data_IF_399841641835
#
_entry.id   IF_399841641835
#
_cell.length_a   1.000
_cell.length_b   1.000
_cell.length_c   1.000
_cell.angle_alpha   90.00
_cell.angle_beta   90.00
_cell.angle_gamma   90.00
#
_symmetry.space_group_name_H-M   'P 1'
#
loop_
_entity.id
_entity.type
_entity.pdbx_description
1 polymer ?
#
# COMPACT_ATOMS: atom_id res chain seq x y z
N UNK A 1 10.69 36.07 70.96
CA UNK A 1 11.47 36.68 69.96
C UNK A 1 11.29 35.22 68.94
N UNK A 2 9.95 35.65 67.96
CA UNK A 2 9.72 35.06 66.80
C UNK A 2 10.86 34.58 65.53
N UNK A 3 11.40 33.82 64.93
CA UNK A 3 12.34 33.63 64.04
C UNK A 3 11.87 33.98 62.84
N UNK A 4 12.21 34.84 61.64
CA UNK A 4 11.09 35.11 60.63
C UNK A 4 11.49 33.31 59.71
N UNK A 5 10.52 33.28 58.69
CA UNK A 5 10.88 32.45 57.58
C UNK A 5 11.56 32.43 56.60
N UNK A 6 12.12 31.63 56.26
CA UNK A 6 13.24 31.58 55.26
C UNK A 6 12.72 31.83 53.62
N UNK A 7 13.53 32.75 53.32
CA UNK A 7 13.08 33.52 52.15
C UNK A 7 13.07 32.28 51.01
N UNK A 8 12.08 32.07 50.24
CA UNK A 8 11.87 31.57 48.68
C UNK A 8 13.04 31.53 48.06
N UNK A 9 13.64 30.99 47.45
CA UNK A 9 14.65 30.73 46.34
C UNK A 9 14.20 30.90 45.24
N UNK A 10 13.85 31.65 44.16
CA UNK A 10 13.33 32.02 43.30
C UNK A 10 13.84 30.86 41.89
N UNK A 11 13.45 30.43 41.22
CA UNK A 11 13.46 29.43 40.16
C UNK A 11 15.12 29.62 39.85
N UNK A 12 15.94 28.92 39.49
CA UNK A 12 17.45 29.29 39.05
C UNK A 12 17.24 29.95 37.85
N UNK A 13 18.03 30.65 37.39
CA UNK A 13 17.87 31.27 36.04
C UNK A 13 18.41 29.77 34.60
N UNK A 14 19.12 29.31 35.18
CA UNK A 14 19.69 28.51 34.55
C UNK A 14 18.56 27.16 34.23
N UNK A 15 17.89 26.89 35.17
CA UNK A 15 16.59 26.07 35.18
C UNK A 15 15.44 26.39 34.29
N UNK A 16 15.21 27.94 33.88
CA UNK A 16 14.44 28.45 33.09
C UNK A 16 14.79 28.46 31.85
N UNK A 17 16.27 28.40 31.49
CA UNK A 17 16.63 28.70 30.19
C UNK A 17 16.67 26.80 29.73
N UNK A 18 16.88 26.19 30.51
CA UNK A 18 17.01 24.51 29.97
C UNK A 18 15.45 24.09 30.25
N UNK A 19 14.49 24.84 30.45
CA UNK A 19 12.98 24.65 30.29
C UNK A 19 12.19 25.33 29.19
N UNK A 20 13.01 26.02 28.93
CA UNK A 20 13.04 26.66 27.62
C UNK A 20 13.15 26.06 26.34
N UNK A 21 14.38 25.68 26.40
CA UNK A 21 15.28 24.96 25.14
C UNK A 21 14.35 23.53 25.40
N UNK A 22 13.83 22.85 26.17
CA UNK A 22 13.03 22.05 26.15
C UNK A 22 11.86 21.82 25.18
N UNK A 23 10.94 23.03 25.88
CA UNK A 23 10.26 23.39 25.29
C UNK A 23 10.07 23.76 23.76
N UNK A 24 11.21 24.31 23.44
CA UNK A 24 11.77 24.65 22.07
C UNK A 24 12.16 23.49 21.20
N UNK A 25 12.77 22.72 21.63
CA UNK A 25 13.25 21.62 21.03
C UNK A 25 11.76 20.59 21.03
N UNK A 26 11.03 20.54 21.73
CA UNK A 26 9.92 19.41 21.78
C UNK A 26 8.72 19.97 21.12
N UNK A 27 8.22 21.36 20.81
CA UNK A 27 7.40 22.06 19.31
C UNK A 27 8.56 21.60 18.39
N UNK A 28 9.84 21.90 18.07
CA UNK A 28 10.52 21.23 16.96
C UNK A 28 10.82 19.71 16.56
N UNK A 29 10.29 18.85 17.73
CA UNK A 29 10.11 17.63 17.43
C UNK A 29 8.64 17.35 16.96
N UNK A 30 7.67 18.01 17.73
CA UNK A 30 5.99 17.69 17.00
C UNK A 30 5.99 18.15 15.77
N UNK A 31 6.40 19.60 15.93
CA UNK A 31 6.54 19.98 14.24
C UNK A 31 7.42 19.16 13.07
N UNK A 32 8.11 18.59 13.18
CA UNK A 32 8.62 17.77 12.25
C UNK A 32 7.78 16.28 12.07
N UNK A 33 7.18 16.04 13.15
CA UNK A 33 6.34 14.62 13.09
C UNK A 33 5.01 14.98 12.25
N UNK A 34 4.62 16.55 12.66
CA UNK A 34 3.10 17.31 11.91
C UNK A 34 3.61 17.46 10.15
N UNK A 35 4.83 17.22 9.86
CA UNK A 35 5.06 17.38 8.63
C UNK A 35 5.27 16.38 7.84
N UNK A 36 3.90 15.92 7.13
CA UNK A 36 4.57 15.47 5.65
C UNK A 36 4.04 13.73 5.66
N UNK A 37 2.89 14.02 5.54
CA UNK A 37 2.43 12.33 4.73
C UNK A 37 2.80 12.29 3.25
N UNK A 38 2.64 11.81 2.46
CA UNK A 38 3.32 11.88 1.35
C UNK A 38 1.95 12.73 0.25
N UNK A 39 2.84 13.70 -0.23
CA UNK A 39 1.89 15.06 -0.84
C UNK A 39 1.39 14.42 -1.96
N UNK A 40 0.01 14.41 -2.44
CA UNK A 40 -0.73 14.22 -3.97
C UNK A 40 -0.37 14.94 -5.13
N UNK A 41 -0.01 13.87 -5.87
CA UNK A 41 0.11 14.39 -7.42
C UNK A 41 -0.86 14.39 -8.62
N UNK A 42 -1.06 15.23 -8.73
CA UNK A 42 -2.36 15.19 -9.79
C UNK A 42 -1.72 14.43 -11.16
N UNK A 43 -2.78 13.54 -11.25
CA UNK A 43 -2.45 12.82 -12.80
C UNK A 43 -3.85 12.73 -13.51
N UNK A 44 -3.78 12.54 -14.64
CA UNK A 44 -4.54 12.05 -15.63
C UNK A 44 -5.49 10.91 -15.06
N UNK A 45 -7.03 10.84 -14.67
CA UNK A 45 -7.77 9.85 -14.08
C UNK A 45 -7.77 8.66 -14.90
N UNK A 46 -7.66 7.14 -14.29
CA UNK A 46 -7.54 6.53 -14.92
C UNK A 46 -8.61 5.64 -15.59
N UNK A 47 -8.05 6.03 -16.87
CA UNK A 47 -9.54 5.38 -18.12
C UNK A 47 -10.26 4.33 -17.78
N UNK A 48 -11.75 4.09 -17.48
CA UNK A 48 -12.52 2.82 -17.17
C UNK A 48 -11.87 1.92 -18.12
N UNK A 49 -11.27 1.06 -18.17
CA UNK A 49 -11.18 -0.56 -18.81
C UNK A 49 -9.21 0.09 -19.77
N UNK A 50 -8.64 0.38 -19.28
CA UNK A 50 -7.51 0.60 -20.00
C UNK A 50 -6.73 0.06 -20.97
N UNK A 51 -7.15 -0.05 -22.18
CA UNK A 51 -6.97 -1.38 -23.10
C UNK A 51 -5.68 -1.80 -23.10
N UNK A 52 -5.21 -2.04 -22.70
CA UNK A 52 -3.64 -2.83 -22.45
C UNK A 52 -4.11 -4.48 -21.89
N UNK A 53 -2.96 -5.13 -21.88
CA UNK A 53 -2.74 -6.34 -21.18
C UNK A 53 -2.51 -6.26 -19.69
N UNK A 54 -2.65 -5.14 -19.43
CA UNK A 54 -3.10 -4.58 -17.97
C UNK A 54 -4.24 -4.81 -17.20
N UNK A 55 -4.30 -5.54 -16.58
CA UNK A 55 -5.35 -5.96 -15.49
C UNK A 55 -5.22 -6.20 -14.24
N UNK A 56 -6.04 -5.45 -13.20
CA UNK A 56 -5.82 -5.25 -12.07
C UNK A 56 -6.53 -6.47 -11.26
N UNK A 57 -5.98 -7.10 -9.84
CA UNK A 57 -6.80 -7.87 -9.22
C UNK A 57 -8.22 -6.90 -8.47
N UNK A 58 -9.36 -6.76 -8.47
CA UNK A 58 -10.28 -5.97 -8.02
C UNK A 58 -10.95 -6.72 -6.52
N UNK A 59 -11.10 -5.65 -5.89
CA UNK A 59 -12.23 -6.21 -4.63
C UNK A 59 -13.15 -5.04 -4.27
N UNK A 60 -13.95 -5.89 -3.71
CA UNK A 60 -15.27 -4.49 -3.70
C UNK A 60 -16.12 -5.16 -5.44
N UNK A 61 -16.89 -3.58 -5.56
CA UNK A 61 -17.50 -4.01 -6.84
C UNK A 61 -16.55 -3.25 -7.97
N UNK A 62 -16.45 -4.15 -8.82
CA UNK A 62 -15.92 -3.41 -10.36
C UNK A 62 -16.21 -1.54 -10.69
N UNK A 63 -17.83 -1.54 -9.95
CA UNK A 63 -18.28 0.09 -10.90
C UNK A 63 -18.65 0.75 -9.69
N UNK A 64 -17.87 0.45 -8.70
CA UNK A 64 -17.74 1.66 -7.61
C UNK A 64 -17.44 3.18 -7.95
N UNK A 65 -18.19 3.91 -7.04
CA UNK A 65 -17.78 5.60 -7.24
C UNK A 65 -16.55 5.94 -7.55
N UNK A 66 -15.76 5.40 -6.57
CA UNK A 66 -14.29 6.01 -6.93
C UNK A 66 -13.14 4.24 -6.92
N UNK A 67 -12.56 4.55 -7.49
CA UNK A 67 -11.39 3.85 -7.94
C UNK A 67 -9.93 4.21 -7.61
N UNK A 68 -9.85 2.61 -6.06
CA UNK A 68 -8.17 3.21 -5.80
C UNK A 68 -7.61 1.92 -6.45
N UNK A 69 -6.49 2.47 -7.26
CA UNK A 69 -5.34 1.71 -7.74
C UNK A 69 -4.28 1.94 -7.10
N UNK A 70 -3.76 1.11 -7.14
CA UNK A 70 -2.25 0.36 -5.87
C UNK A 70 -1.46 -0.18 -6.83
N UNK A 71 -0.42 0.08 -6.85
CA UNK A 71 0.83 0.01 -7.38
C UNK A 71 1.97 -0.76 -6.53
N UNK A 72 1.91 -1.87 -6.42
CA UNK A 72 2.64 -2.45 -5.65
C UNK A 72 3.52 -3.79 -6.04
N UNK A 73 4.41 -4.00 -5.04
CA UNK A 73 5.11 -5.11 -4.98
C UNK A 73 5.36 -5.89 -3.92
N UNK A 74 4.94 -6.97 -3.94
CA UNK A 74 5.07 -8.13 -3.07
C UNK A 74 6.19 -8.40 -2.06
N UNK A 75 7.34 -7.69 -2.66
CA UNK A 75 8.38 -8.08 -1.75
C UNK A 75 9.17 -6.43 -0.92
N UNK A 76 8.47 -5.48 -1.20
CA UNK A 76 8.54 -4.14 -1.33
C UNK A 76 8.02 -4.10 0.71
N UNK A 77 8.92 -3.85 1.68
CA UNK A 77 8.16 -3.71 2.77
C UNK A 77 7.25 -2.58 3.12
N UNK A 78 6.63 -1.62 2.58
CA UNK A 78 6.19 -0.66 2.87
C UNK A 78 4.54 -0.99 1.91
N UNK A 79 5.09 -1.75 1.00
CA UNK A 79 3.29 -2.35 0.77
C UNK A 79 3.17 -3.70 1.71
N UNK A 80 4.11 -4.37 2.38
CA UNK A 80 3.65 -5.33 3.65
C UNK A 80 3.07 -4.81 4.58
N UNK A 81 3.57 -3.06 4.95
CA UNK A 81 3.02 -2.31 5.98
C UNK A 81 1.83 -1.75 5.91
N UNK A 82 1.67 -1.51 4.46
CA UNK A 82 0.37 -1.20 4.12
C UNK A 82 -0.60 -1.96 3.72
N UNK A 83 -0.77 -3.54 3.47
CA UNK A 83 -1.54 -4.46 3.13
C UNK A 83 -1.62 -5.17 4.48
N UNK A 84 -0.78 -4.77 5.64
CA UNK A 84 -1.38 -5.46 7.09
C UNK A 84 -1.80 -4.36 7.86
N UNK A 85 -1.80 -3.34 7.56
CA UNK A 85 -2.40 -2.77 8.67
C UNK A 85 -3.02 -1.50 8.31
N UNK A 86 -3.33 -1.10 6.78
CA UNK A 86 -4.27 -0.27 6.40
C UNK A 86 -5.12 -0.66 5.74
N UNK A 87 -5.16 -1.36 4.34
CA UNK A 87 -5.62 -2.83 3.45
C UNK A 87 -7.02 -3.50 3.88
N UNK A 88 -6.50 -3.75 5.52
CA UNK A 88 -7.84 -4.68 5.83
C UNK A 88 -9.19 -3.92 6.10
N UNK A 89 -9.06 -2.19 6.91
CA UNK A 89 -9.58 -1.77 6.90
C UNK A 89 -10.45 -1.04 5.45
N UNK A 90 -9.41 -0.78 4.51
CA UNK A 90 -9.87 0.10 3.09
C UNK A 90 -11.01 -1.04 2.45
N UNK A 91 -10.73 -2.17 2.23
CA UNK A 91 -11.46 -3.11 1.79
C UNK A 91 -13.13 -2.98 2.80
N UNK A 92 -12.83 -3.38 4.02
CA UNK A 92 -14.06 -3.69 4.98
C UNK A 92 -14.70 -2.48 4.96
N UNK A 93 -14.16 -1.34 5.15
CA UNK A 93 -15.08 -0.21 5.34
C UNK A 93 -15.53 0.35 3.93
N UNK A 94 -14.55 0.69 3.59
CA UNK A 94 -15.01 1.06 1.61
C UNK A 94 -15.49 0.66 0.80
N UNK A 95 -14.72 -0.68 1.03
CA UNK A 95 -15.01 -1.39 -1.04
C UNK A 95 -16.41 -2.53 -0.24
N UNK A 96 -16.35 -2.80 0.82
CA UNK A 96 -17.68 -3.92 1.30
C UNK A 96 -18.92 -2.74 1.58
N UNK A 97 -18.63 -1.57 1.49
CA UNK A 97 -19.74 -0.50 1.94
C UNK A 97 -19.24 -0.09 0.48
N UNK A 98 -19.16 -0.71 -0.84
CA UNK A 98 -19.85 0.15 -2.30
C UNK A 98 -19.39 0.99 -2.53
N UNK A 99 -17.82 1.88 -1.69
CA UNK A 99 -17.37 3.24 -1.87
C UNK A 99 -16.58 3.14 -2.97
N UNK A 100 -15.70 2.27 -3.00
CA UNK A 100 -14.32 2.09 -3.78
C UNK A 100 -14.49 0.92 -4.32
N UNK A 101 -13.67 0.98 -5.71
CA UNK A 101 -13.24 0.00 -6.31
C UNK A 101 -11.80 -0.40 -5.92
N UNK A 102 -11.27 -1.48 -4.92
CA UNK A 102 -10.05 -1.28 -4.99
C UNK A 102 -9.09 -2.14 -5.83
N UNK A 103 -8.37 -1.98 -6.49
CA UNK A 103 -7.53 -2.47 -7.47
C UNK A 103 -6.08 -2.64 -7.11
N UNK A 104 -5.64 -3.78 -7.12
CA UNK A 104 -4.19 -3.88 -7.30
C UNK A 104 -3.43 -4.23 -8.05
N UNK A 105 -2.52 -3.38 -8.92
CA UNK A 105 -1.45 -3.59 -9.85
C UNK A 105 -0.06 -3.81 -9.23
N UNK A 106 0.30 -5.78 -9.87
CA UNK A 106 2.07 -5.74 -9.85
C UNK A 106 2.92 -4.99 -10.70
N UNK A 107 3.76 -4.17 -9.62
CA UNK A 107 4.21 -3.46 -10.24
C UNK A 107 6.05 -4.08 -9.54
N UNK A 108 6.86 -5.24 -9.76
CA UNK A 108 7.54 -6.05 -9.11
C UNK A 108 8.83 -5.17 -9.73
N UNK A 109 10.04 -4.50 -8.58
CA UNK A 109 10.70 -3.51 -8.78
C UNK A 109 11.73 -4.45 -8.91
N UNK A 110 13.39 -4.13 -9.92
CA UNK A 110 14.17 -4.90 -10.58
C UNK A 110 15.04 -5.43 -9.06
N UNK A 111 15.39 -4.79 -7.74
CA UNK A 111 16.17 -5.36 -7.08
C UNK A 111 15.42 -5.97 -6.10
N UNK A 112 14.23 -6.16 -6.35
CA UNK A 112 13.36 -7.32 -5.57
C UNK A 112 13.47 -8.56 -6.32
N UNK A 113 14.55 -9.91 -5.79
CA UNK A 113 14.27 -10.92 -6.63
C UNK A 113 13.46 -12.01 -6.48
N UNK A 114 12.71 -11.91 -5.69
CA UNK A 114 11.83 -12.90 -5.49
C UNK A 114 10.19 -12.12 -5.91
N UNK A 115 10.30 -11.17 -6.41
CA UNK A 115 8.74 -10.33 -6.65
C UNK A 115 8.14 -10.37 -7.16
N UNK A 116 8.53 -11.22 -8.61
CA UNK A 116 8.17 -11.76 -9.75
C UNK A 116 7.45 -13.60 -9.34
N UNK A 117 8.22 -13.92 -8.37
CA UNK A 117 7.66 -15.17 -8.17
C UNK A 117 6.60 -15.15 -7.21
N UNK A 118 6.58 -13.95 -6.79
CA UNK A 118 5.92 -13.37 -5.43
C UNK A 118 4.06 -12.98 -6.44
N UNK A 119 4.28 -12.02 -7.45
CA UNK A 119 3.45 -12.14 -8.05
C UNK A 119 2.25 -13.12 -8.96
N UNK A 120 3.44 -13.85 -9.44
CA UNK A 120 3.10 -15.07 -10.21
C UNK A 120 2.23 -15.93 -9.16
N UNK A 121 2.77 -16.24 -7.86
CA UNK A 121 1.99 -17.08 -7.15
C UNK A 121 0.89 -16.53 -6.58
N UNK A 122 0.66 -15.64 -6.19
CA UNK A 122 -0.85 -14.68 -6.08
C UNK A 122 -1.37 -14.67 -7.13
N UNK A 123 -1.02 -14.42 -8.37
CA UNK A 123 -1.30 -14.60 -9.88
C UNK A 123 -2.18 -16.07 -10.20
N UNK A 124 -1.58 -17.17 -10.40
CA UNK A 124 -1.99 -18.43 -10.27
C UNK A 124 -2.82 -19.17 -9.42
N UNK A 125 -2.80 -18.63 -8.40
CA UNK A 125 -3.94 -18.75 -6.95
C UNK A 125 -5.45 -17.90 -7.56
N UNK A 126 -5.64 -16.51 -8.53
CA UNK A 126 -6.62 -15.57 -9.06
C UNK A 126 -7.16 -16.75 -10.11
N UNK A 127 -6.80 -18.09 -10.18
CA UNK A 127 -7.06 -18.84 -11.75
C UNK A 127 -8.50 -19.72 -10.60
N UNK A 128 -8.29 -19.59 -9.52
CA UNK A 128 -9.12 -20.40 -8.64
C UNK A 128 -9.91 -19.42 -7.43
N UNK A 129 -9.88 -18.11 -7.75
CA UNK A 129 -10.75 -17.18 -7.40
C UNK A 129 -10.23 -17.03 -5.98
N UNK A 130 -8.89 -17.19 -5.54
CA UNK A 130 -7.95 -17.00 -4.28
C UNK A 130 -7.03 -16.08 -4.13
N UNK A 131 -7.29 -14.86 -5.30
CA UNK A 131 -5.59 -14.02 -5.09
C UNK A 131 -5.62 -13.24 -3.80
N UNK A 132 -7.03 -12.87 -3.27
CA UNK A 132 -6.64 -11.95 -2.06
C UNK A 132 -6.48 -12.73 -0.52
N UNK A 133 -6.73 -14.44 -0.46
CA UNK A 133 -6.10 -14.91 0.51
C UNK A 133 -4.63 -15.19 -0.19
N UNK A 134 -3.87 -15.86 -1.04
CA UNK A 134 -3.09 -15.55 -1.55
C UNK A 134 -1.97 -14.49 -1.34
N UNK A 135 -2.76 -13.02 -1.61
CA UNK A 135 -1.98 -11.74 -1.47
C UNK A 135 -1.78 -11.41 0.04
N UNK A 136 -2.59 -12.03 0.94
CA UNK A 136 -2.76 -11.38 2.17
C UNK A 136 -1.89 -12.72 3.15
N UNK A 137 -1.65 -13.60 2.47
CA UNK A 137 -0.34 -14.07 3.12
C UNK A 137 0.82 -14.58 2.42
N UNK A 138 0.71 -13.93 1.55
CA UNK A 138 2.18 -13.55 0.69
C UNK A 138 2.66 -12.06 1.65
N UNK A 139 2.30 -10.93 1.53
CA UNK A 139 2.41 -10.00 2.88
C UNK A 139 2.58 -10.44 4.17
N UNK A 140 1.72 -11.26 4.78
CA UNK A 140 1.86 -11.23 6.15
C UNK A 140 2.92 -12.17 6.60
N UNK A 141 3.32 -13.20 5.38
CA UNK A 141 4.66 -13.43 5.56
C UNK A 141 5.76 -13.12 5.03
N UNK A 142 6.08 -11.92 4.82
CA UNK A 142 7.14 -11.30 3.86
C UNK A 142 8.48 -11.25 4.65
N UNK A 143 8.83 -11.68 5.83
CA UNK A 143 9.90 -11.91 6.43
C UNK A 143 10.38 -13.15 6.24
N UNK A 144 10.03 -14.15 5.91
CA UNK A 144 10.08 -15.41 6.11
C UNK A 144 10.74 -15.51 4.34
N UNK A 145 9.96 -15.47 3.42
CA UNK A 145 10.39 -15.10 2.06
C UNK A 145 11.29 -14.35 1.24
N UNK A 146 11.24 -12.98 1.95
CA UNK A 146 12.14 -12.14 0.86
C UNK A 146 13.13 -12.13 0.69
N UNK A 147 13.98 -12.04 0.05
CA UNK A 147 15.59 -12.04 -0.29
C UNK A 147 16.32 -11.10 0.89
N UNK A 148 17.28 -11.75 1.12
CA UNK A 148 18.33 -11.43 2.71
C UNK A 148 19.62 -11.03 1.63
N UNK A 149 19.66 -9.74 2.51
CA UNK A 149 21.25 -9.35 1.60
C UNK A 149 22.07 -10.65 2.16
N UNK A 150 23.00 -10.11 1.03
CA UNK A 150 24.39 -11.64 0.86
C UNK A 150 23.84 -13.23 0.86
N UNK A 151 22.65 -13.46 0.62
CA UNK A 151 21.95 -14.56 0.10
C UNK A 151 22.16 -14.34 -1.25
N UNK A 152 22.23 -15.78 -2.11
CA UNK A 152 21.86 -16.13 -3.39
C UNK A 152 20.69 -15.97 -4.13
N UNK A 153 20.22 -15.78 -5.26
CA UNK A 153 19.11 -15.47 -5.43
C UNK A 153 18.59 -16.72 -5.89
N UNK A 154 18.93 -18.10 -6.23
CA UNK A 154 18.93 -19.42 -6.22
C UNK A 154 18.13 -20.29 -5.06
N UNK A 155 19.15 -19.34 -3.86
CA UNK A 155 18.88 -19.86 -2.37
C UNK A 155 17.60 -19.03 -1.78
N UNK A 156 17.18 -17.82 -2.12
CA UNK A 156 16.21 -16.75 -1.73
C UNK A 156 15.05 -17.61 -2.49
N UNK A 157 15.20 -17.96 -3.69
CA UNK A 157 13.96 -17.99 -4.73
C UNK A 157 13.74 -19.69 -4.28
N UNK A 158 14.46 -20.87 -4.24
CA UNK A 158 14.15 -21.92 -3.10
C UNK A 158 12.84 -21.76 -2.01
N UNK A 159 13.67 -20.43 -1.31
CA UNK A 159 12.68 -20.53 0.15
C UNK A 159 11.71 -20.07 -0.11
N UNK A 160 11.80 -18.91 -1.01
CA UNK A 160 10.08 -18.73 -1.49
C UNK A 160 9.51 -19.35 -2.18
N UNK A 161 9.59 -20.26 -3.05
CA UNK A 161 8.94 -21.13 -3.68
C UNK A 161 8.36 -21.93 -2.72
N UNK A 162 9.10 -22.63 -1.86
CA UNK A 162 8.77 -23.38 -0.67
C UNK A 162 7.64 -22.80 0.24
N UNK A 163 7.88 -21.68 0.87
CA UNK A 163 6.73 -21.20 1.37
C UNK A 163 5.38 -20.80 0.52
N UNK A 164 5.51 -20.49 -0.62
CA UNK A 164 4.46 -19.85 -1.70
C UNK A 164 3.57 -21.16 -1.61
N UNK A 165 4.46 -22.78 -1.86
CA UNK A 165 3.21 -23.78 -1.25
C UNK A 165 2.48 -24.15 -0.82
N UNK A 166 3.36 -23.97 0.64
CA UNK A 166 2.70 -24.20 1.93
C UNK A 166 1.63 -22.83 2.11
N UNK A 167 1.76 -21.93 1.50
CA UNK A 167 0.10 -21.05 1.39
C UNK A 167 -0.69 -21.70 0.71
N UNK A 168 -0.45 -21.84 -0.69
CA UNK A 168 -1.30 -22.48 -1.77
C UNK A 168 -1.95 -23.49 -1.23
N UNK A 169 -1.57 -24.57 0.05
CA UNK A 169 -1.70 -25.17 0.06
C UNK A 169 -2.85 -24.88 1.43
N UNK A 170 -2.36 -24.10 2.78
CA UNK A 170 -2.99 -23.22 3.65
C UNK A 170 -4.41 -23.39 2.92
N UNK A 171 -4.49 -22.26 2.28
CA UNK A 171 -5.77 -21.51 1.56
C UNK A 171 -6.58 -22.95 0.77
N UNK A 172 -6.38 -23.74 0.26
CA UNK A 172 -6.79 -24.84 -0.12
C UNK A 172 -6.84 -24.70 -1.81
N UNK A 173 -6.11 -24.28 -2.36
CA UNK A 173 -5.79 -24.35 -3.95
C UNK A 173 -5.57 -25.95 -4.59
N UNK A 174 -6.11 -26.28 -5.64
CA UNK A 174 -5.75 -27.34 -6.15
C UNK A 174 -3.79 -27.00 -6.25
N UNK A 175 -3.00 -27.68 -5.38
CA UNK A 175 -1.94 -27.66 -5.39
C UNK A 175 -0.49 -27.90 -6.99
N UNK A 176 -1.34 -28.95 -7.69
CA UNK A 176 -0.85 -29.07 -9.14
C UNK A 176 -0.80 -28.23 -9.68
N UNK A 177 -2.15 -27.77 -10.15
CA UNK A 177 -2.73 -27.09 -11.02
C UNK A 177 -2.12 -25.64 -10.79
N UNK A 178 -1.76 -25.08 -9.56
CA UNK A 178 -1.31 -24.03 -9.23
C UNK A 178 0.16 -24.02 -9.20
N UNK A 179 1.44 -25.53 -8.99
CA UNK A 179 2.25 -25.22 -9.27
C UNK A 179 2.91 -25.46 -10.87
N UNK A 180 1.86 -25.84 -11.54
CA UNK A 180 2.03 -25.94 -12.76
C UNK A 180 1.65 -24.47 -13.41
N UNK A 181 1.04 -23.81 -13.34
CA UNK A 181 0.58 -22.43 -13.93
C UNK A 181 2.06 -21.27 -13.09
N UNK A 182 2.63 -21.57 -12.11
CA UNK A 182 3.58 -20.63 -11.88
C UNK A 182 4.59 -21.27 -12.73
N UNK A 183 5.36 -22.82 -12.94
CA UNK A 183 6.29 -23.39 -13.29
C UNK A 183 6.25 -22.75 -14.75
N UNK A 184 5.40 -23.00 -15.50
CA UNK A 184 4.92 -22.03 -16.86
C UNK A 184 4.85 -20.91 -17.02
N UNK A 185 4.74 -20.31 -15.81
CA UNK A 185 4.79 -18.30 -15.71
C UNK A 185 3.86 -17.71 -16.48
N UNK A 186 2.42 -18.78 -16.47
CA UNK A 186 1.29 -18.24 -17.20
C UNK A 186 0.50 -16.50 -17.24
N UNK A 187 1.45 -16.10 -16.13
CA UNK A 187 0.58 -15.01 -16.09
C UNK A 187 1.77 -13.76 -15.95
N UNK A 188 2.88 -13.88 -16.57
CA UNK A 188 4.30 -13.24 -16.65
C UNK A 188 3.79 -11.80 -17.22
N UNK A 189 2.87 -11.92 -18.20
CA UNK A 189 2.40 -11.49 -19.27
C UNK A 189 1.48 -9.72 -18.81
N UNK A 190 1.02 -10.64 -17.82
CA UNK A 190 -0.16 -9.46 -17.11
C UNK A 190 0.78 -9.09 -16.40
N UNK A 191 1.51 -9.60 -15.29
CA UNK A 191 2.35 -8.94 -14.97
C UNK A 191 3.49 -7.64 -15.03
N UNK A 192 3.83 -8.05 -16.28
CA UNK A 192 4.93 -7.23 -17.14
C UNK A 192 3.94 -6.56 -17.42
N UNK A 193 2.80 -6.15 -18.38
CA UNK A 193 1.59 -5.08 -18.49
C UNK A 193 1.55 -4.15 -17.44
N UNK A 194 1.20 -4.95 -16.35
CA UNK A 194 0.51 -4.21 -14.88
C UNK A 194 2.00 -3.10 -14.56
N UNK A 195 3.19 -3.93 -14.24
CA UNK A 195 4.38 -2.79 -14.42
C UNK A 195 4.63 -1.81 -15.36
N UNK A 196 4.26 -2.26 -16.71
CA UNK A 196 4.73 -1.20 -17.89
C UNK A 196 3.33 -0.20 -17.94
N UNK A 197 2.26 -0.56 -17.58
CA UNK A 197 1.32 0.65 -17.00
C UNK A 197 1.61 1.50 -15.69
N UNK A 198 2.20 1.17 -15.33
CA UNK A 198 2.76 2.03 -13.92
C UNK A 198 3.58 2.75 -14.82
N UNK A 199 4.90 2.50 -15.19
CA UNK A 199 5.87 3.04 -15.85
C UNK A 199 5.10 3.98 -16.77
N UNK A 200 4.28 3.75 -17.34
CA UNK A 200 3.44 5.14 -18.30
C UNK A 200 2.68 6.06 -17.22
N UNK A 201 1.79 5.15 -16.02
CA UNK A 201 1.89 6.61 -15.40
C UNK A 201 2.53 7.17 -13.98
N UNK A 202 3.91 6.94 -14.93
CA UNK A 202 4.98 7.89 -13.77
C UNK A 202 4.86 6.91 -12.32
N UNK A 203 4.80 6.18 -11.86
CA UNK A 203 5.02 5.20 -10.83
C UNK A 203 6.20 4.89 -10.91
N UNK A 204 7.08 5.82 -9.85
CA UNK A 204 8.44 5.51 -9.86
C UNK A 204 8.90 4.69 -8.24
N UNK A 205 8.00 4.27 -6.99
CA UNK A 205 8.03 3.73 -6.18
C UNK A 205 7.02 2.83 -5.73
N UNK A 206 7.04 1.88 -4.81
CA UNK A 206 5.96 1.01 -4.14
C UNK A 206 5.68 1.19 -2.71
N UNK A 207 4.43 1.16 -1.92
CA UNK A 207 3.21 1.23 -3.04
C UNK A 207 3.11 2.77 -3.11
N UNK A 208 2.90 2.86 -4.85
CA UNK A 208 1.86 3.94 -5.01
C UNK A 208 0.33 3.93 -5.49
N UNK A 209 -0.24 4.93 -4.83
CA UNK A 209 -1.87 4.78 -5.45
C UNK A 209 -2.02 5.89 -5.92
N UNK A 210 -3.54 6.31 -6.93
CA UNK A 210 -4.10 6.48 -7.75
C UNK A 210 -5.53 6.36 -7.38
N UNK A 211 -6.04 7.59 -7.17
CA UNK A 211 -7.50 7.52 -6.08
C UNK A 211 -7.91 8.87 -6.89
N UNK A 212 -8.94 8.61 -7.90
CA UNK A 212 -9.95 9.43 -8.72
C UNK A 212 -8.37 10.31 -9.52
N UNK A 213 -8.35 11.79 -9.47
CA UNK A 213 -7.03 12.09 -10.06
C UNK A 213 -5.92 12.20 -9.62
N UNK A 214 -5.84 11.87 -8.41
CA UNK A 214 -4.16 12.31 -7.37
C UNK A 214 -3.30 10.64 -7.74
N UNK A 215 -2.05 10.94 -7.59
CA UNK A 215 -1.53 10.44 -7.18
C UNK A 215 -0.21 10.20 -6.02
N UNK A 216 -0.63 9.54 -5.17
CA UNK A 216 0.21 9.43 -3.76
C UNK A 216 1.33 7.95 -3.52
N UNK A 217 2.39 8.31 -3.52
CA UNK A 217 3.70 7.55 -3.55
C UNK A 217 3.88 6.95 -1.70
N UNK A 218 3.93 6.06 -1.90
CA UNK A 218 4.43 5.42 -0.36
C UNK A 218 3.34 5.00 0.51
N UNK A 219 3.46 4.50 1.89
CA UNK A 219 2.39 3.73 2.32
C UNK A 219 1.85 5.14 2.84
N UNK A 220 0.16 4.84 2.83
CA UNK A 220 -0.89 5.72 3.52
C UNK A 220 -1.47 5.23 4.57
N UNK A 221 -1.91 5.95 5.22
CA UNK A 221 -2.89 5.61 6.74
C UNK A 221 -4.30 5.90 6.18
N UNK A 222 -5.16 4.85 6.63
CA UNK A 222 -6.81 4.86 6.57
C UNK A 222 -7.18 6.03 6.45
N UNK A 223 -6.69 6.92 7.27
CA UNK A 223 -7.67 8.16 7.06
C UNK A 223 -7.38 9.21 6.31
N UNK A 224 -5.86 9.17 5.61
CA UNK A 224 -5.18 10.12 5.04
C UNK A 224 -6.42 9.28 3.49
N UNK A 225 -6.40 7.78 3.67
CA UNK A 225 -6.94 7.25 1.84
C UNK A 225 -8.07 7.84 1.83
N UNK A 226 -9.41 7.44 2.89
CA UNK A 226 -10.55 7.94 3.08
C UNK A 226 -10.34 9.78 2.69
N UNK A 227 -10.02 10.45 3.30
CA UNK A 227 -10.07 11.79 2.84
C UNK A 227 -9.91 12.03 1.36
N UNK A 228 -9.17 11.19 0.76
CA UNK A 228 -9.06 11.31 -0.86
C UNK A 228 -10.35 10.92 -1.41
N UNK A 229 -10.72 9.55 -1.14
CA UNK A 229 -11.63 9.26 -1.25
C UNK A 229 -13.01 9.84 -1.32
N UNK A 230 -13.36 10.58 -0.09
CA UNK A 230 -14.53 11.15 0.25
C UNK A 230 -14.12 12.75 -0.81
N UNK A 231 -13.09 13.43 -0.81
CA UNK A 231 -13.04 14.24 -1.94
C UNK A 231 -12.99 14.08 -3.76
N UNK A 232 -12.61 12.72 -4.06
CA UNK A 232 -13.32 12.28 -5.34
C UNK A 232 -14.67 11.68 -5.27
N UNK A 233 -15.19 11.75 -4.23
CA UNK A 233 -16.99 11.63 -4.18
C UNK A 233 -17.84 13.12 -4.49
N UNK A 234 -17.03 13.67 -3.73
CA UNK A 234 -17.48 15.32 -3.75
C UNK A 234 -17.24 15.64 -5.12
N UNK A 235 -16.02 15.69 -5.60
CA UNK A 235 -15.63 15.98 -7.56
C UNK A 235 -17.21 15.48 -8.12
N UNK A 236 -17.30 14.05 -7.92
CA UNK A 236 -18.41 13.73 -9.07
C UNK A 236 -19.42 14.10 -8.80
N UNK A 237 -20.22 13.71 -7.76
CA UNK A 237 -21.39 14.64 -7.31
C UNK A 237 -21.57 16.12 -7.70
N UNK A 238 -20.51 17.30 -7.67
CA UNK A 238 -20.69 18.25 -8.01
C UNK A 238 -20.79 18.75 -10.01
N UNK A 239 -19.92 17.20 -10.69
CA UNK A 239 -19.62 17.14 -12.00
C UNK A 239 -21.35 16.66 -12.83
N UNK A 240 -22.04 15.83 -11.70
CA UNK A 240 -23.39 15.32 -11.57
C UNK A 240 -24.27 16.03 -12.07
N UNK A 241 -24.43 16.98 -10.83
CA UNK A 241 -24.86 18.24 -10.63
C UNK A 241 -25.26 18.91 -11.89
N UNK A 242 -23.95 19.80 -12.14
CA UNK A 242 -23.73 20.64 -13.45
C UNK A 242 -24.14 20.47 -14.57
N UNK A 243 -23.80 18.62 -14.89
CA UNK A 243 -24.58 18.02 -15.91
C UNK A 243 -26.19 17.98 -16.23
N UNK A 244 -26.91 18.02 -15.15
CA UNK A 244 -28.45 17.46 -14.91
C UNK A 244 -28.53 19.29 -15.04
N UNK A 245 -28.06 20.16 -14.78
CA UNK A 245 -28.66 21.49 -15.05
C UNK A 245 -28.71 22.13 -16.17
N UNK A 246 -28.09 21.66 -17.30
CA UNK A 246 -27.72 21.73 -18.53
C UNK A 246 -28.41 21.35 -19.41
#
# INVERSE_FOLDING_TARGET
MVKPPPKSRGPNKLFLVILGIIAVVGVALIAMQAGGGPTPKIVAELPPGDAGKAQPYVYGRPDAPVIVAEFADFECPACAQFATLTEPDVRKRLADAGQVSFRFYDFPLEQHRNSVLASLSAACAADQNKFWEMHDRIFAGQDAWASKPGESDGSANRRASRLFSEYAKQIGLNESAWSTCVEEQRHLERIQANRQLGIQRQVRSTPTFVIGNQMVPGAISYDALKRLVDEALARRDTTARSAATQ
#
